data_IF_308436235988
#
_entry.id   IF_308436235988
#
_cell.length_a   1.000
_cell.length_b   1.000
_cell.length_c   1.000
_cell.angle_alpha   90.00
_cell.angle_beta   90.00
_cell.angle_gamma   90.00
#
_symmetry.space_group_name_H-M   'P 1'
#
loop_
_entity.id
_entity.type
_entity.pdbx_description
1 polymer ?
#
# COMPACT_ATOMS: atom_id res chain seq x y z
N UNK A 1 18.07 2.74 -10.86
CA UNK A 1 18.35 1.13 -10.15
C UNK A 1 17.64 1.99 -8.58
N UNK A 2 18.08 2.69 -7.75
CA UNK A 2 17.26 3.36 -6.43
C UNK A 2 15.71 2.76 -6.29
N UNK A 3 15.00 4.07 -7.21
CA UNK A 3 13.73 3.31 -7.56
C UNK A 3 13.16 1.98 -6.98
N UNK A 4 13.79 1.00 -8.26
CA UNK A 4 13.54 -0.13 -8.63
C UNK A 4 13.86 -0.94 -7.29
N UNK A 5 15.40 -0.60 -6.58
CA UNK A 5 15.13 -1.10 -5.38
C UNK A 5 14.39 -1.08 -4.23
N UNK A 6 14.32 0.33 -4.33
CA UNK A 6 13.06 0.83 -3.27
C UNK A 6 11.89 -0.12 -2.78
N UNK A 7 11.09 0.04 -4.51
CA UNK A 7 9.62 -0.61 -4.34
C UNK A 7 9.87 -2.08 -4.03
N UNK A 8 11.13 -2.69 -4.77
CA UNK A 8 10.85 -4.16 -5.23
C UNK A 8 10.96 -4.64 -3.26
N UNK A 9 12.36 -3.99 -2.62
CA UNK A 9 12.20 -4.29 -1.27
C UNK A 9 11.45 -4.12 -0.09
N UNK A 10 10.46 -2.87 -0.65
CA UNK A 10 9.34 -2.71 0.07
C UNK A 10 8.15 -4.17 0.17
N UNK A 11 8.30 -4.29 -1.15
CA UNK A 11 6.94 -5.58 -1.58
C UNK A 11 8.03 -6.74 -0.69
N UNK A 12 8.88 -7.26 -1.14
CA UNK A 12 9.68 -7.95 -0.38
C UNK A 12 9.33 -8.07 1.45
N UNK A 13 9.35 -6.67 1.88
CA UNK A 13 9.65 -6.32 3.39
C UNK A 13 7.82 -6.68 3.66
N UNK A 14 6.87 -6.24 2.87
CA UNK A 14 5.38 -6.59 3.22
C UNK A 14 5.33 -7.67 2.42
N UNK A 15 5.76 -8.89 2.12
CA UNK A 15 5.60 -10.51 1.68
C UNK A 15 6.17 -10.74 2.93
N UNK A 16 7.12 -10.99 3.42
CA UNK A 16 7.58 -11.36 4.36
C UNK A 16 6.93 -11.39 5.47
N UNK A 17 6.70 -9.93 5.85
CA UNK A 17 5.44 -9.30 7.29
C UNK A 17 4.04 -10.20 6.85
N UNK A 18 3.48 -10.77 5.97
CA UNK A 18 2.59 -10.96 5.80
C UNK A 18 2.41 -12.45 6.42
N UNK A 19 3.82 -13.15 5.98
CA UNK A 19 3.96 -14.55 6.20
C UNK A 19 3.88 -15.18 8.29
N UNK A 20 4.07 -13.77 8.69
CA UNK A 20 3.92 -13.98 10.29
C UNK A 20 2.50 -13.57 10.78
N UNK A 21 2.15 -15.01 11.18
CA UNK A 21 0.70 -15.24 11.62
C UNK A 21 0.23 -14.48 13.23
N UNK A 22 1.53 -13.95 13.97
CA UNK A 22 2.03 -13.16 15.07
C UNK A 22 1.95 -11.54 15.11
N UNK A 23 1.69 -10.83 13.71
CA UNK A 23 1.55 -9.82 13.17
C UNK A 23 0.13 -9.55 12.61
N UNK A 24 -0.97 -10.46 12.80
CA UNK A 24 -1.93 -10.02 12.19
C UNK A 24 -2.69 -8.80 12.36
N UNK A 25 -2.31 -8.26 13.26
CA UNK A 25 -3.21 -7.11 13.68
C UNK A 25 -2.15 -5.75 12.80
N UNK A 26 -1.37 -6.24 12.26
CA UNK A 26 -0.38 -4.80 11.33
C UNK A 26 -1.01 -5.26 9.71
N UNK A 27 -1.41 -6.67 9.84
CA UNK A 27 -1.79 -6.60 8.63
C UNK A 27 -2.81 -5.71 7.59
N UNK A 28 -3.62 -5.25 8.22
CA UNK A 28 -4.99 -4.02 7.78
C UNK A 28 -4.39 -2.96 7.09
N UNK A 29 -2.73 -2.71 7.89
CA UNK A 29 -1.73 -1.56 7.50
C UNK A 29 -0.90 -1.84 6.37
N UNK A 30 -0.37 -2.81 5.72
CA UNK A 30 0.14 -3.35 4.83
C UNK A 30 -0.77 -2.77 3.42
N UNK A 31 -0.13 -2.89 2.69
CA UNK A 31 -0.50 -2.51 1.11
C UNK A 31 -1.03 -3.38 0.67
N UNK A 32 -0.18 -4.40 0.82
CA UNK A 32 -0.26 -5.85 -0.14
C UNK A 32 -1.52 -6.83 0.27
N UNK A 33 -1.94 -6.62 1.37
CA UNK A 33 -3.03 -7.15 1.80
C UNK A 33 -4.80 -6.95 1.41
N UNK A 34 -4.44 -5.69 0.53
CA UNK A 34 -5.63 -5.17 -0.05
C UNK A 34 -6.04 -5.31 -1.76
N UNK A 35 -5.05 -6.00 -2.27
CA UNK A 35 -4.81 -6.17 -3.62
C UNK A 35 -5.90 -7.64 -4.00
N UNK A 36 -5.96 -8.16 -2.99
CA UNK A 36 -6.82 -9.65 -3.59
C UNK A 36 -8.24 -9.06 -3.15
N UNK A 37 -8.31 -8.11 -2.78
CA UNK A 37 -9.54 -7.64 -2.49
C UNK A 37 -10.75 -6.99 -4.51
N UNK A 38 -9.46 -6.99 -5.35
CA UNK A 38 -10.09 -6.41 -6.33
C UNK A 38 -10.58 -7.67 -6.89
N UNK A 39 -10.18 -9.01 -6.49
CA UNK A 39 -10.68 -10.35 -6.96
C UNK A 39 -12.17 -10.35 -6.46
N UNK A 40 -13.11 -9.78 -5.55
CA UNK A 40 -14.15 -9.33 -5.13
C UNK A 40 -15.14 -8.53 -6.21
N UNK A 41 -14.22 -7.84 -6.67
CA UNK A 41 -15.15 -7.50 -8.08
C UNK A 41 -15.75 -8.47 -9.17
N UNK A 42 -15.37 -9.81 -9.07
CA UNK A 42 -15.86 -11.20 -9.69
C UNK A 42 -17.05 -11.79 -9.12
N UNK A 43 -17.21 -11.28 -8.14
CA UNK A 43 -18.71 -11.78 -7.41
C UNK A 43 -19.53 -10.77 -7.29
N UNK A 44 -21.04 -11.42 -7.78
CA UNK A 44 -22.22 -10.98 -7.23
C UNK A 44 -22.85 -11.38 -6.38
N UNK A 45 -23.44 -9.65 -5.01
CA UNK A 45 -23.27 -9.20 -5.53
C UNK A 45 -21.49 -8.92 -5.10
N UNK A 46 -21.37 -7.61 -5.54
CA UNK A 46 -19.70 -7.19 -5.37
C UNK A 46 -19.60 -6.51 -3.71
N UNK A 47 -19.16 -7.04 -2.66
CA UNK A 47 -18.88 -6.25 -1.24
C UNK A 47 -17.78 -5.25 -1.81
N UNK A 48 -17.96 -4.29 -1.48
CA UNK A 48 -17.31 -2.79 -1.32
C UNK A 48 -16.39 -2.64 -0.65
N UNK A 49 -16.97 -2.77 0.58
CA UNK A 49 -16.18 -2.42 2.01
C UNK A 49 -14.97 -2.97 2.06
N UNK A 50 -13.81 -4.20 1.69
CA UNK A 50 -12.89 -4.67 1.33
C UNK A 50 -12.00 -3.61 0.04
N UNK A 51 -13.03 -3.24 -0.86
CA UNK A 51 -12.62 -2.41 -2.04
C UNK A 51 -12.27 -0.90 -1.25
N UNK A 52 -13.20 -0.42 -0.87
CA UNK A 52 -13.03 1.08 -0.16
C UNK A 52 -11.84 1.27 1.03
N UNK A 53 -11.90 0.32 2.03
CA UNK A 53 -10.99 0.20 2.78
C UNK A 53 -9.91 0.25 2.49
N UNK A 54 -9.51 -0.67 0.99
CA UNK A 54 -7.96 -0.96 0.92
C UNK A 54 -7.51 0.36 0.12
N UNK A 55 -8.39 0.73 -1.14
CA UNK A 55 -8.08 1.84 -1.76
C UNK A 55 -7.83 3.56 -1.34
N UNK A 56 -9.15 3.59 0.08
CA UNK A 56 -8.30 4.44 0.88
C UNK A 56 -6.86 4.64 1.52
N UNK A 57 -6.57 3.68 2.04
CA UNK A 57 -5.29 3.21 2.46
C UNK A 57 -4.28 3.64 1.68
N UNK A 58 -4.21 2.83 0.84
CA UNK A 58 -3.73 3.24 -0.95
C UNK A 58 -3.61 4.78 -1.43
N UNK A 59 -4.56 5.60 -1.33
CA UNK A 59 -4.31 6.70 -1.84
C UNK A 59 -3.66 7.78 -0.42
N UNK A 60 -3.56 6.78 0.77
CA UNK A 60 -3.40 7.70 1.53
C UNK A 60 -1.54 8.02 1.95
N UNK A 61 -1.15 6.65 1.74
CA UNK A 61 0.47 6.29 1.43
C UNK A 61 0.62 7.32 -0.11
N UNK A 62 -0.11 7.26 -0.89
CA UNK A 62 0.52 8.33 -2.07
C UNK A 62 0.20 9.48 -2.12
N UNK A 63 -0.77 9.78 -1.03
CA UNK A 63 -0.76 11.33 -0.58
C UNK A 63 0.58 11.85 0.35
N UNK A 64 0.95 10.73 1.34
CA UNK A 64 2.32 10.67 1.92
C UNK A 64 3.42 10.71 1.04
N UNK A 65 3.76 9.94 -0.51
CA UNK A 65 4.39 10.14 -0.67
C UNK A 65 4.98 11.23 -1.57
N UNK A 66 3.73 11.62 -2.44
CA UNK A 66 3.80 12.75 -2.63
C UNK A 66 3.95 14.51 -2.20
N UNK A 67 3.29 14.42 -0.90
CA UNK A 67 4.06 15.51 0.07
C UNK A 67 5.30 15.29 0.14
N UNK A 68 6.22 13.56 0.49
CA UNK A 68 7.51 13.96 0.66
C UNK A 68 7.95 14.38 -0.29
N UNK A 69 7.99 14.00 -1.35
CA UNK A 69 8.64 14.13 -2.73
C UNK A 69 8.35 15.47 -3.29
N UNK A 70 7.09 16.40 -3.23
CA UNK A 70 7.22 17.91 -3.34
C UNK A 70 7.71 18.65 -2.20
N UNK A 71 7.53 18.25 -0.95
CA UNK A 71 8.51 18.70 -0.16
C UNK A 71 9.87 19.00 -0.51
N UNK A 72 10.31 17.87 -1.06
CA UNK A 72 11.92 17.61 -1.39
C UNK A 72 12.17 18.06 -2.56
N UNK A 73 11.81 18.79 -3.48
CA UNK A 73 11.34 19.06 -4.38
C UNK A 73 11.65 20.68 -4.00
N UNK A 74 10.54 21.21 -3.90
CA UNK A 74 10.58 22.36 -3.56
C UNK A 74 11.61 23.08 -1.92
N UNK A 75 11.98 22.13 -0.93
CA UNK A 75 13.10 22.89 -0.53
C UNK A 75 14.93 22.70 -1.10
N UNK A 76 14.64 22.05 -2.42
CA UNK A 76 15.98 21.71 -3.01
C UNK A 76 16.17 22.74 -3.91
N UNK A 77 14.95 23.83 -4.41
CA UNK A 77 14.86 24.69 -5.32
C UNK A 77 14.74 26.11 -4.47
N UNK A 78 14.71 26.25 -3.21
CA UNK A 78 14.46 27.29 -1.80
C UNK A 78 16.64 27.44 -1.61
#
# INVERSE_FOLDING_TARGET
>A
LVVLAAVLGGLIVFGVLSSIPALDWLQPMLLTTGWFAITDVLRDPVPLDGLASSSLRAACYLVLGLALTLARTTTREA
#
